data_IF_706418560821
#
_entry.id   IF_706418560821
#
_cell.length_a   1.000
_cell.length_b   1.000
_cell.length_c   1.000
_cell.angle_alpha   90.00
_cell.angle_beta   90.00
_cell.angle_gamma   90.00
#
_symmetry.space_group_name_H-M   'P 1'
#
loop_
_entity.id
_entity.type
_entity.pdbx_description
1 polymer ?
#
# COMPACT_ATOMS: atom_id res chain seq x y z
N UNK A 1 12.93 -29.28 12.05
CA UNK A 1 11.88 -29.22 10.99
C UNK A 1 12.51 -28.59 9.67
N UNK A 2 12.58 -29.70 8.53
CA UNK A 2 13.11 -28.60 7.79
C UNK A 2 11.51 -27.32 6.95
N UNK A 3 12.34 -26.24 6.80
CA UNK A 3 10.82 -25.33 6.02
C UNK A 3 10.30 -25.68 5.25
N UNK A 4 8.73 -25.94 5.23
CA UNK A 4 7.97 -26.15 4.48
C UNK A 4 8.08 -25.42 3.13
N UNK A 5 8.64 -25.85 1.71
CA UNK A 5 8.20 -24.84 0.57
C UNK A 5 7.13 -24.23 0.57
N UNK A 6 6.53 -23.76 1.09
CA UNK A 6 5.30 -22.92 1.49
C UNK A 6 5.39 -21.94 0.08
N UNK A 7 4.64 -22.87 -1.30
CA UNK A 7 4.63 -21.87 -2.58
C UNK A 7 3.51 -20.49 -2.12
N UNK A 8 4.60 -19.64 -1.60
CA UNK A 8 3.22 -18.23 -1.51
C UNK A 8 3.01 -17.69 -3.12
N UNK A 9 1.70 -17.01 -3.16
CA UNK A 9 1.39 -16.11 -4.38
C UNK A 9 1.97 -14.56 -3.53
N UNK A 10 2.28 -13.96 -4.65
CA UNK A 10 2.76 -12.90 -3.97
C UNK A 10 2.12 -11.73 -5.45
N UNK A 11 1.06 -10.70 -4.58
CA UNK A 11 0.07 -10.11 -5.40
C UNK A 11 0.97 -8.45 -4.98
N UNK A 12 1.30 -7.74 -6.09
CA UNK A 12 0.93 -6.30 -5.87
C UNK A 12 -0.50 -5.63 -6.58
N UNK A 13 -0.82 -5.32 -5.19
CA UNK A 13 -2.53 -4.49 -5.54
C UNK A 13 -1.71 -2.59 -5.97
N UNK A 14 -2.13 -2.33 -7.18
CA UNK A 14 -2.17 -0.85 -7.66
C UNK A 14 -3.07 -0.55 -7.13
N UNK A 15 -3.44 0.66 -6.28
CA UNK A 15 -4.54 1.76 -5.92
C UNK A 15 -4.34 3.23 -6.18
N UNK A 16 -3.02 3.80 -6.33
CA UNK A 16 -2.80 4.91 -6.72
C UNK A 16 -1.54 5.17 -7.60
N UNK A 17 -1.69 6.53 -7.98
CA UNK A 17 -0.51 6.90 -9.04
C UNK A 17 -0.55 7.82 -7.82
N UNK A 18 0.99 8.69 -8.88
CA UNK A 18 1.28 10.19 -8.80
C UNK A 18 2.28 10.81 -10.28
N UNK A 19 1.29 11.80 -10.84
CA UNK A 19 2.61 12.50 -11.90
C UNK A 19 3.43 13.38 -11.45
N UNK A 20 4.75 13.24 -11.72
CA UNK A 20 6.24 13.43 -11.02
C UNK A 20 6.88 13.36 -12.46
N UNK A 21 8.01 14.03 -11.96
CA UNK A 21 9.37 14.60 -12.82
C UNK A 21 10.49 13.58 -12.25
N UNK A 22 11.39 13.16 -12.92
CA UNK A 22 12.55 12.30 -12.57
C UNK A 22 13.06 12.98 -11.40
N UNK A 23 13.29 14.41 -11.89
CA UNK A 23 13.88 14.78 -10.70
C UNK A 23 13.43 14.93 -9.06
N UNK A 24 12.07 14.80 -9.20
CA UNK A 24 11.44 14.59 -7.98
C UNK A 24 11.29 13.20 -7.58
N UNK A 25 11.86 12.09 -7.91
CA UNK A 25 11.85 10.76 -7.68
C UNK A 25 13.72 10.51 -7.18
N UNK A 26 14.44 11.23 -7.48
CA UNK A 26 15.68 11.06 -7.37
C UNK A 26 16.62 11.88 -6.60
N UNK A 27 17.32 11.57 -5.53
CA UNK A 27 18.29 12.58 -5.06
C UNK A 27 19.14 13.07 -5.41
N UNK A 28 19.43 14.05 -5.72
CA UNK A 28 20.49 14.99 -7.11
C UNK A 28 19.89 15.28 -7.92
N UNK A 29 18.96 15.09 -8.43
CA UNK A 29 18.12 15.00 -9.99
C UNK A 29 18.61 13.59 -10.53
N UNK A 30 17.76 13.87 -12.01
CA UNK A 30 18.31 13.31 -13.18
C UNK A 30 18.66 13.85 -14.58
N UNK A 31 20.03 13.83 -15.24
CA UNK A 31 20.41 14.56 -16.07
C UNK A 31 19.28 14.58 -17.17
N UNK A 32 18.37 13.27 -17.15
CA UNK A 32 17.45 12.82 -18.03
C UNK A 32 16.19 13.61 -17.64
N UNK A 33 16.22 14.38 -17.17
CA UNK A 33 14.89 15.00 -16.72
C UNK A 33 13.26 14.88 -17.56
N UNK A 34 12.29 14.31 -17.16
CA UNK A 34 11.03 14.32 -17.97
C UNK A 34 10.34 13.35 -17.16
N UNK A 35 8.82 13.62 -17.71
CA UNK A 35 7.80 12.54 -17.07
C UNK A 35 8.15 10.97 -16.66
N UNK A 36 7.64 11.01 -15.26
CA UNK A 36 8.34 9.62 -14.31
C UNK A 36 7.17 9.32 -13.64
N UNK A 37 5.69 9.21 -13.63
CA UNK A 37 4.72 8.88 -13.02
C UNK A 37 4.98 7.69 -11.96
N UNK A 38 4.66 7.67 -10.89
CA UNK A 38 4.98 6.53 -9.62
C UNK A 38 3.52 5.81 -9.37
N UNK A 39 3.58 4.47 -9.22
CA UNK A 39 2.21 4.30 -9.01
C UNK A 39 2.47 3.46 -7.47
N UNK A 40 1.24 3.42 -6.27
CA UNK A 40 1.59 2.83 -5.44
C UNK A 40 0.62 2.05 -5.08
N UNK A 41 1.06 0.72 -4.33
CA UNK A 41 0.87 -0.36 -4.53
C UNK A 41 1.04 -0.85 -2.63
N UNK A 42 -0.22 -1.64 -2.46
CA UNK A 42 0.10 -2.37 -0.99
C UNK A 42 -0.18 -3.95 -1.77
N UNK A 43 0.75 -4.97 -0.98
CA UNK A 43 1.20 -6.01 -1.21
C UNK A 43 0.07 -7.32 -0.58
N UNK A 44 -0.05 -8.31 -1.36
CA UNK A 44 -0.48 -9.29 -0.42
C UNK A 44 0.14 -10.51 -1.07
N UNK A 45 0.79 -11.49 0.45
CA UNK A 45 1.70 -12.75 0.18
C UNK A 45 0.70 -13.39 0.42
N UNK A 46 0.22 -14.59 0.50
CA UNK A 46 -0.96 -15.59 0.31
C UNK A 46 -0.09 -16.79 0.53
N UNK A 47 0.12 -17.39 1.48
CA UNK A 47 0.72 -19.30 1.51
C UNK A 47 -0.46 -20.24 1.82
N UNK A 48 0.04 -21.40 2.08
CA UNK A 48 -1.08 -22.11 2.39
C UNK A 48 -1.59 -22.30 4.06
N UNK A 49 -1.27 -21.56 4.85
CA UNK A 49 -1.53 -21.21 6.20
C UNK A 49 -2.15 -19.87 6.88
N UNK A 50 -1.13 -18.37 5.70
CA UNK A 50 -1.27 -17.64 6.35
C UNK A 50 -1.12 -16.74 5.21
N UNK A 51 -1.86 -15.16 5.02
CA UNK A 51 -1.84 -14.26 4.20
C UNK A 51 -1.01 -12.93 4.87
N UNK A 52 0.18 -12.70 4.32
CA UNK A 52 0.59 -11.27 4.99
C UNK A 52 0.63 -10.11 3.91
N UNK A 53 0.03 -9.07 4.51
CA UNK A 53 -0.26 -7.87 4.12
C UNK A 53 1.11 -6.82 4.13
N UNK A 54 1.83 -6.48 3.45
CA UNK A 54 2.58 -5.87 3.71
C UNK A 54 2.36 -4.45 2.36
N UNK A 55 2.72 -3.13 3.32
CA UNK A 55 2.21 -1.86 3.51
C UNK A 55 0.45 -1.67 3.58
N UNK A 56 0.30 -0.31 3.86
CA UNK A 56 -1.48 -0.20 4.50
C UNK A 56 -1.77 0.81 3.07
N UNK A 57 -0.77 1.57 2.76
CA UNK A 57 -1.37 2.40 1.82
C UNK A 57 -1.58 4.02 2.48
N UNK A 58 -2.53 4.66 1.71
CA UNK A 58 -2.69 6.29 2.48
C UNK A 58 -3.94 6.34 2.53
N UNK A 59 -4.60 7.22 3.23
CA UNK A 59 -6.07 7.99 3.11
C UNK A 59 -6.40 8.70 1.81
N UNK A 60 -7.46 9.46 1.65
CA UNK A 60 -7.96 10.64 0.76
C UNK A 60 -7.50 11.76 1.17
N UNK A 61 -7.40 11.88 2.49
CA UNK A 61 -6.66 13.03 3.22
C UNK A 61 -5.10 13.48 2.68
N UNK A 62 -4.44 12.34 2.80
CA UNK A 62 -2.83 12.41 3.08
C UNK A 62 -2.89 12.93 1.00
N UNK A 63 -3.48 11.45 0.56
CA UNK A 63 -3.84 11.86 -1.18
C UNK A 63 -3.59 13.15 -1.61
N UNK A 64 -4.59 14.05 -1.07
CA UNK A 64 -4.99 15.06 -1.48
C UNK A 64 -3.89 16.06 -1.32
N UNK A 65 -2.94 15.85 0.31
CA UNK A 65 -1.83 16.68 0.42
C UNK A 65 -0.99 16.59 -0.10
N UNK A 66 -0.92 15.34 -0.70
CA UNK A 66 0.59 15.12 -1.58
C UNK A 66 0.40 14.71 -3.00
N UNK A 67 -0.48 15.63 -3.30
CA UNK A 67 -1.29 15.61 -4.84
C UNK A 67 -1.51 14.38 -5.51
N UNK A 68 -1.83 12.95 -4.97
CA UNK A 68 -1.89 11.44 -4.98
C UNK A 68 -3.07 11.49 -6.09
N UNK A 69 -2.89 10.39 -6.67
CA UNK A 69 -4.63 10.26 -7.55
C UNK A 69 -4.66 8.89 -6.55
N UNK A 70 -5.90 8.65 -6.32
CA UNK A 70 -6.57 7.17 -5.64
C UNK A 70 -7.47 6.76 -7.01
N UNK A 71 -6.85 5.81 -7.07
CA UNK A 71 -8.01 5.34 -8.54
C UNK A 71 -9.13 3.87 -8.06
N UNK A 72 -8.44 3.12 -7.30
CA UNK A 72 -8.89 2.23 -6.57
C UNK A 72 -9.00 1.99 -5.52
N UNK A 73 -10.59 1.59 -4.52
CA UNK A 73 -10.08 1.43 -3.00
C UNK A 73 -9.45 0.26 -3.36
N UNK A 74 -8.23 0.36 -1.79
CA UNK A 74 -7.27 -1.11 -1.82
C UNK A 74 -8.31 -2.40 -1.41
N UNK A 75 -9.15 -2.06 -0.42
CA UNK A 75 -10.28 -2.96 -0.27
C UNK A 75 -11.10 -3.92 -1.57
N UNK A 76 -11.20 -3.44 -2.48
CA UNK A 76 -11.52 -3.52 -3.82
C UNK A 76 -10.97 -4.78 -4.20
N UNK A 77 -9.56 -4.36 -4.27
CA UNK A 77 -8.30 -5.12 -4.78
C UNK A 77 -7.93 -6.11 -4.15
N UNK A 78 -8.21 -6.08 -2.91
CA UNK A 78 -8.20 -7.48 -1.54
C UNK A 78 -9.14 -8.14 -2.15
N UNK A 79 -10.26 -7.57 -2.34
CA UNK A 79 -11.45 -8.46 -2.29
C UNK A 79 -11.34 -9.39 -3.37
N UNK A 80 -11.12 -8.74 -4.24
CA UNK A 80 -10.64 -9.86 -5.80
C UNK A 80 -9.66 -11.32 -5.72
N UNK A 81 -9.09 -10.76 -4.82
CA UNK A 81 -8.22 -12.16 -3.87
C UNK A 81 -8.39 -12.59 -2.89
N UNK A 82 -10.48 -12.49 -2.69
CA UNK A 82 -10.97 -13.11 -1.67
C UNK A 82 -10.51 -12.96 -0.39
N UNK A 83 -9.27 -11.91 -0.15
CA UNK A 83 -8.90 -11.02 1.10
C UNK A 83 -10.16 -10.02 2.15
N UNK A 84 -10.47 -10.16 3.15
CA UNK A 84 -11.31 -9.74 3.91
C UNK A 84 -10.79 -8.53 4.78
N UNK A 85 -10.98 -7.36 4.63
CA UNK A 85 -10.21 -6.43 5.57
C UNK A 85 -10.46 -6.36 6.97
N UNK A 86 -11.80 -7.06 7.03
CA UNK A 86 -11.59 -7.41 8.62
C UNK A 86 -10.40 -8.77 9.38
N UNK A 87 -9.95 -9.25 8.31
CA UNK A 87 -9.32 -10.58 8.76
C UNK A 87 -7.85 -9.54 9.16
N UNK A 88 -7.53 -8.27 9.33
CA UNK A 88 -6.39 -7.98 9.47
C UNK A 88 -6.29 -6.89 10.60
N UNK A 89 -7.20 -6.23 10.90
CA UNK A 89 -7.91 -5.61 12.22
C UNK A 89 -7.18 -5.81 13.73
N UNK A 90 -6.69 -6.88 13.87
CA UNK A 90 -6.03 -7.52 15.32
C UNK A 90 -5.64 -6.31 15.70
N UNK A 91 -4.52 -5.56 14.90
CA UNK A 91 -3.38 -4.33 15.86
C UNK A 91 -3.71 -3.36 16.20
N UNK A 92 -4.92 -2.76 15.69
CA UNK A 92 -5.51 -1.72 16.18
C UNK A 92 -6.46 -1.37 17.60
N UNK A 93 -6.49 -1.89 18.49
CA UNK A 93 -7.55 -2.22 19.35
C UNK A 93 -6.52 -1.40 20.74
N UNK A 94 -5.19 -0.36 20.75
CA UNK A 94 -4.97 -0.45 21.45
C UNK A 94 -4.72 1.28 20.97
N UNK A 95 -4.73 1.92 20.63
CA UNK A 95 -4.54 3.62 20.73
C UNK A 95 -5.28 4.21 20.88
N UNK A 96 -5.13 4.47 22.32
CA UNK A 96 -6.54 5.72 22.85
C UNK A 96 -6.63 6.63 21.74
N UNK A 97 -7.68 7.52 21.47
CA UNK A 97 -7.52 8.76 21.06
C UNK A 97 -6.89 10.23 21.34
N UNK A 98 -6.18 10.77 20.63
CA UNK A 98 -5.19 11.73 21.25
C UNK A 98 -6.36 13.08 21.08
N UNK A 99 -7.11 13.03 22.34
CA UNK A 99 -7.61 14.09 23.01
C UNK A 99 -7.16 15.76 22.41
N UNK A 100 -7.31 16.01 21.42
CA UNK A 100 -6.77 17.09 21.62
C UNK A 100 -7.16 18.70 21.78
N UNK A 101 -7.22 19.09 23.36
CA UNK A 101 -8.30 20.47 23.43
C UNK A 101 -7.18 21.56 22.73
N UNK A 102 -8.32 22.78 22.73
CA UNK A 102 -8.21 23.62 22.21
C UNK A 102 -6.70 24.45 21.50
#
# INVERSE_FOLDING_TARGET
>A
MPASNDNARIFAIKYAHHHRLARDNFLGGDPHDGPMPIGYFVWAIVGATRTIMVDTGFDAAMARQRGRTITHCIEDGLSQLGIGCHAFLRQYSAMPALSNPL
#
